data_IF_633056213010
#
_entry.id   IF_633056213010
#
_cell.length_a   1.000
_cell.length_b   1.000
_cell.length_c   1.000
_cell.angle_alpha   90.00
_cell.angle_beta   90.00
_cell.angle_gamma   90.00
#
_symmetry.space_group_name_H-M   'P 1'
#
loop_
_entity.id
_entity.type
_entity.pdbx_description
1 polymer ?
#
# COMPACT_ATOMS: atom_id res chain seq x y z
N UNK A 1 11.36 -3.03 -20.28
CA UNK A 1 11.35 -1.74 -20.56
C UNK A 1 9.98 -1.54 -19.72
N UNK A 2 10.23 -0.46 -18.89
CA UNK A 2 9.09 0.34 -18.33
C UNK A 2 8.46 0.75 -19.60
N UNK A 3 6.81 0.39 -19.58
CA UNK A 3 5.84 1.25 -20.22
C UNK A 3 5.12 2.05 -19.33
N UNK A 4 4.92 1.81 -17.88
CA UNK A 4 4.25 2.76 -17.09
C UNK A 4 5.37 2.97 -15.69
N UNK A 5 5.16 4.63 -15.42
CA UNK A 5 6.27 4.73 -13.54
C UNK A 5 4.97 4.90 -12.73
N UNK A 6 5.60 4.74 -11.96
CA UNK A 6 4.47 5.11 -10.79
C UNK A 6 4.38 6.73 -10.55
N UNK A 7 5.10 7.67 -11.53
CA UNK A 7 4.14 9.10 -11.17
C UNK A 7 3.34 8.95 -12.59
N UNK A 8 3.29 8.20 -13.65
CA UNK A 8 2.69 8.58 -14.88
C UNK A 8 0.92 7.59 -14.18
N UNK A 9 1.65 6.71 -13.30
CA UNK A 9 -0.14 5.74 -13.35
C UNK A 9 -0.30 6.56 -11.73
N UNK A 10 0.10 7.31 -10.81
CA UNK A 10 -0.40 8.14 -10.00
C UNK A 10 -1.37 9.32 -10.47
N UNK A 11 -0.91 10.51 -11.71
CA UNK A 11 -1.68 11.27 -12.56
C UNK A 11 -2.79 10.36 -13.16
N UNK A 12 -2.70 9.32 -13.61
CA UNK A 12 -3.98 8.52 -14.58
C UNK A 12 -5.08 8.45 -13.15
N UNK A 13 -4.51 7.70 -12.21
CA UNK A 13 -5.51 7.37 -11.09
C UNK A 13 -6.34 8.47 -10.26
N UNK A 14 -5.54 9.65 -10.34
CA UNK A 14 -5.74 10.96 -9.43
C UNK A 14 -7.06 11.17 -9.82
N UNK A 15 -8.55 11.65 -8.78
CA UNK A 15 -9.93 11.98 -9.05
C UNK A 15 -10.47 10.88 -9.06
N UNK A 16 -10.10 9.22 -8.99
CA UNK A 16 -11.02 8.54 -9.63
C UNK A 16 -11.71 8.71 -8.52
N UNK A 17 -13.04 7.75 -8.36
CA UNK A 17 -14.19 7.51 -7.64
C UNK A 17 -14.00 6.24 -6.91
N UNK A 18 -14.35 6.28 -5.48
CA UNK A 18 -14.11 5.40 -4.48
C UNK A 18 -14.83 3.69 -4.99
N UNK A 19 -15.87 3.89 -5.81
CA UNK A 19 -16.00 2.78 -6.66
C UNK A 19 -15.61 2.16 -7.56
N UNK A 20 -14.50 2.94 -8.30
CA UNK A 20 -14.17 1.92 -9.57
C UNK A 20 -12.61 3.22 -9.59
N UNK A 21 -11.72 3.12 -8.16
CA UNK A 21 -10.88 3.30 -8.25
C UNK A 21 -9.28 3.16 -9.47
N UNK A 22 -9.58 1.79 -9.80
CA UNK A 22 -8.92 1.37 -11.19
C UNK A 22 -9.66 0.55 -11.45
N UNK A 23 -9.40 0.29 -12.81
CA UNK A 23 -9.88 -0.46 -14.18
C UNK A 23 -8.78 -1.78 -14.17
N UNK A 24 -9.87 -2.95 -14.14
CA UNK A 24 -8.26 -4.40 -14.87
C UNK A 24 -7.48 -4.21 -15.73
N UNK A 25 -7.37 -3.22 -16.65
CA UNK A 25 -6.31 -3.23 -17.79
C UNK A 25 -5.39 -2.31 -16.95
N UNK A 26 -5.56 -1.15 -16.40
CA UNK A 26 -4.57 -0.34 -15.28
C UNK A 26 -4.14 -1.73 -14.32
N UNK A 27 -4.97 -2.26 -13.42
CA UNK A 27 -4.28 -2.90 -13.00
C UNK A 27 -3.09 -3.95 -13.96
N UNK A 28 -3.83 -4.49 -14.72
CA UNK A 28 -2.81 -5.35 -15.31
C UNK A 28 -0.89 -4.17 -16.12
N UNK A 29 -1.79 -3.10 -16.30
CA UNK A 29 -0.28 -2.39 -17.07
C UNK A 29 0.40 -2.32 -15.29
N UNK A 30 -0.19 -1.91 -14.56
CA UNK A 30 1.12 -2.04 -13.36
C UNK A 30 1.72 -2.77 -12.91
N UNK A 31 1.18 -4.46 -12.95
CA UNK A 31 1.84 -5.53 -12.51
C UNK A 31 2.95 -5.96 -13.48
N UNK A 32 3.03 -5.49 -14.87
CA UNK A 32 3.83 -5.37 -15.70
C UNK A 32 4.62 -4.67 -15.87
N UNK A 33 4.74 -3.44 -15.27
CA UNK A 33 5.53 -2.46 -14.60
C UNK A 33 6.12 -2.95 -13.48
N UNK A 34 5.79 -3.66 -12.29
CA UNK A 34 6.52 -4.16 -10.52
C UNK A 34 5.53 -2.71 -10.26
N UNK A 35 4.49 -1.91 -10.65
CA UNK A 35 4.03 -1.42 -9.63
C UNK A 35 3.19 -1.67 -9.10
N UNK A 36 3.36 -1.51 -7.38
CA UNK A 36 2.11 -1.44 -6.84
C UNK A 36 1.18 0.11 -5.93
N UNK A 37 -0.57 -0.37 -6.47
CA UNK A 37 -0.91 0.31 -6.08
C UNK A 37 -1.68 -0.11 -4.78
N UNK A 38 -1.78 1.13 -3.81
CA UNK A 38 -2.12 0.84 -2.25
C UNK A 38 -3.33 1.72 -1.90
N UNK A 39 -4.51 1.59 -1.57
CA UNK A 39 -5.76 2.65 -1.02
C UNK A 39 -6.72 1.67 0.03
N UNK A 40 -7.31 2.94 0.79
CA UNK A 40 -8.52 1.92 1.61
C UNK A 40 -9.71 2.35 0.85
N UNK A 41 -10.56 1.10 1.03
CA UNK A 41 -12.38 1.28 0.58
C UNK A 41 -12.71 1.65 2.03
N UNK A 42 -14.18 1.59 1.70
CA UNK A 42 -15.27 2.54 2.54
C UNK A 42 -15.39 0.90 3.61
N UNK A 43 -15.06 -0.37 3.40
CA UNK A 43 -15.17 -1.26 4.29
C UNK A 43 -14.01 -1.53 5.05
N UNK A 44 -13.13 -0.73 5.37
CA UNK A 44 -11.82 -0.93 6.45
C UNK A 44 -11.13 -1.51 5.93
N UNK A 45 -10.33 -2.13 4.41
CA UNK A 45 -9.59 -2.37 3.86
C UNK A 45 -8.74 -1.73 3.24
N UNK A 46 -7.42 -2.72 3.48
CA UNK A 46 -5.67 -1.83 2.58
C UNK A 46 -6.10 -2.99 1.79
N UNK A 47 -6.33 -2.22 0.57
CA UNK A 47 -6.56 -2.72 -1.02
C UNK A 47 -5.38 -2.62 -1.77
N UNK A 48 -4.54 -4.08 -2.80
CA UNK A 48 -3.21 -4.34 -3.06
C UNK A 48 -3.89 -4.51 -4.63
N UNK A 49 -3.30 -3.04 -6.11
CA UNK A 49 -3.58 -3.85 -6.80
C UNK A 49 -2.10 -3.44 -7.92
N UNK A 50 -2.17 -4.66 -8.74
CA UNK A 50 -0.93 -4.76 -9.85
C UNK A 50 0.16 -5.18 -9.35
N UNK A 51 0.74 -5.32 -8.63
CA UNK A 51 2.40 -5.91 -8.96
C UNK A 51 2.01 -7.09 -7.61
N UNK A 52 1.23 -6.00 -6.49
CA UNK A 52 0.33 -7.52 -5.52
C UNK A 52 -0.96 -7.18 -5.76
N UNK A 53 -1.51 -8.12 -5.81
CA UNK A 53 -2.76 -8.25 -5.50
C UNK A 53 -3.52 -8.84 -4.79
N UNK A 54 -4.34 -8.25 -4.28
CA UNK A 54 -5.18 -8.83 -2.51
C UNK A 54 -5.49 -7.41 -1.47
N UNK A 55 -6.13 -8.31 -0.20
CA UNK A 55 -6.40 -7.06 0.55
C UNK A 55 -6.09 -7.58 2.09
N UNK A 56 -5.73 -6.32 3.01
CA UNK A 56 -5.72 -6.72 4.38
C UNK A 56 -7.00 -5.81 5.16
N UNK A 57 -7.21 -6.38 6.04
CA UNK A 57 -7.84 -5.77 7.25
C UNK A 57 -7.26 -4.62 8.07
N UNK A 58 -7.94 -3.51 7.94
CA UNK A 58 -7.30 -2.29 8.31
C UNK A 58 -8.37 -1.35 8.93
N UNK A 59 -9.53 -2.36 9.91
CA UNK A 59 -10.14 -1.83 10.86
C UNK A 59 -9.54 -0.97 11.85
N UNK A 60 -9.56 0.02 12.09
CA UNK A 60 -9.35 0.66 13.01
C UNK A 60 -8.04 1.41 12.63
N UNK A 61 -7.51 0.86 11.30
CA UNK A 61 -5.93 1.39 10.85
C UNK A 61 -5.15 0.53 11.18
N UNK A 62 -4.21 1.06 10.61
CA UNK A 62 -3.03 -0.44 11.33
C UNK A 62 -1.73 -0.42 10.62
N UNK A 63 -0.84 -0.61 11.31
CA UNK A 63 0.60 -0.82 10.63
C UNK A 63 0.86 -1.88 9.45
N UNK A 64 1.70 -1.60 8.63
CA UNK A 64 1.55 -2.87 7.26
C UNK A 64 3.72 -2.81 7.26
N UNK A 65 3.74 -3.44 6.59
CA UNK A 65 5.43 -4.22 5.98
C UNK A 65 5.22 -4.49 4.63
N UNK A 66 6.09 -4.20 3.54
CA UNK A 66 6.35 -4.43 2.47
C UNK A 66 7.24 -5.60 2.34
N UNK A 67 7.29 -6.96 2.49
CA UNK A 67 8.11 -8.22 2.65
C UNK A 67 8.44 -8.88 1.23
N UNK A 68 9.60 -8.53 0.38
CA UNK A 68 9.96 -9.23 -0.81
C UNK A 68 9.85 -10.49 -0.59
N UNK A 69 9.70 -11.04 -2.03
CA UNK A 69 10.02 -13.12 -2.35
C UNK A 69 11.56 -13.16 -1.65
N UNK A 70 11.62 -14.25 -0.76
CA UNK A 70 12.67 -14.42 -0.69
C UNK A 70 13.29 -14.11 0.75
N UNK A 71 12.42 -12.99 1.33
CA UNK A 71 12.62 -12.16 2.73
C UNK A 71 12.23 -12.92 3.72
N UNK A 72 13.21 -13.29 5.24
CA UNK A 72 11.98 -13.41 5.91
C UNK A 72 11.11 -12.56 6.71
N UNK A 73 10.54 -13.44 7.41
CA UNK A 73 9.41 -12.32 8.33
C UNK A 73 9.03 -13.59 9.28
N UNK A 74 8.66 -12.84 10.84
CA UNK A 74 8.08 -13.27 11.28
C UNK A 74 6.38 -12.53 11.53
N UNK A 75 5.32 -13.56 11.79
CA UNK A 75 3.93 -13.16 11.77
C UNK A 75 3.25 -13.00 13.31
N UNK A 76 2.59 -12.06 13.32
CA UNK A 76 2.26 -11.65 14.85
C UNK A 76 1.67 -12.51 16.03
N UNK A 77 0.97 -13.74 14.96
CA UNK A 77 0.40 -15.03 15.42
C UNK A 77 1.46 -16.57 15.86
N UNK A 78 2.88 -15.87 15.55
CA UNK A 78 4.11 -17.23 15.65
C UNK A 78 5.28 -16.08 15.62
N UNK A 79 5.50 -16.81 16.65
CA UNK A 79 7.42 -16.50 16.63
C UNK A 79 8.19 -17.43 15.81
N UNK A 80 7.98 -18.14 15.03
CA UNK A 80 8.03 -18.91 13.93
C UNK A 80 8.65 -17.73 12.66
N UNK A 81 10.29 -17.98 12.34
CA UNK A 81 10.46 -17.16 11.37
C UNK A 81 9.98 -17.70 10.20
N UNK A 82 9.60 -17.31 8.99
CA UNK A 82 8.80 -17.72 7.98
C UNK A 82 9.69 -16.97 6.91
N UNK A 83 9.75 -17.85 5.33
CA UNK A 83 10.29 -17.27 4.15
C UNK A 83 9.23 -16.86 3.30
N UNK A 84 8.98 -15.64 2.57
CA UNK A 84 8.11 -15.55 1.95
C UNK A 84 8.07 -16.23 0.48
N UNK A 85 7.32 -17.01 0.09
CA UNK A 85 7.17 -17.25 -1.51
C UNK A 85 7.02 -16.17 -2.31
N UNK A 86 6.20 -15.07 -2.31
CA UNK A 86 5.95 -13.72 -2.75
C UNK A 86 6.06 -12.55 -2.17
N UNK A 87 6.14 -11.35 -2.82
CA UNK A 87 6.06 -10.71 -2.61
C UNK A 87 5.15 -10.40 -2.02
N UNK A 88 4.81 -9.41 -0.66
CA UNK A 88 3.75 -9.14 0.44
C UNK A 88 3.76 -7.50 1.38
N UNK A 89 2.64 -7.88 1.11
CA UNK A 89 1.91 -6.33 2.22
C UNK A 89 1.24 -7.27 3.48
N UNK A 90 2.31 -7.55 4.53
CA UNK A 90 1.44 -7.75 6.15
C UNK A 90 1.57 -6.88 6.79
N UNK A 91 0.21 -7.14 7.85
CA UNK A 91 0.43 -6.34 8.68
C UNK A 91 1.82 -6.77 10.05
N UNK A 92 1.89 -5.02 10.97
CA UNK A 92 3.26 -5.97 11.57
C UNK A 92 2.42 -5.04 12.60
N UNK A 93 2.90 -5.54 14.15
CA UNK A 93 2.60 -5.51 15.15
C UNK A 93 2.86 -3.74 15.81
N UNK A 94 1.70 -3.12 15.98
CA UNK A 94 1.29 -1.60 16.44
C UNK A 94 1.98 -1.67 17.85
N UNK A 95 2.26 -2.66 18.70
CA UNK A 95 2.74 -2.55 20.19
C UNK A 95 4.14 -1.98 19.58
N UNK A 96 5.07 -2.36 18.74
CA UNK A 96 6.59 -1.87 18.35
C UNK A 96 6.46 -0.14 17.42
N UNK A 97 7.50 0.83 17.92
CA UNK A 97 7.54 1.95 17.20
C UNK A 97 8.47 1.28 15.75
N UNK A 98 7.23 1.57 14.72
CA UNK A 98 7.49 0.69 13.56
C UNK A 98 8.17 2.18 12.93
N UNK A 99 8.07 3.48 13.11
CA UNK A 99 8.91 4.75 12.43
C UNK A 99 10.09 4.68 11.46
N UNK A 100 10.95 3.81 12.28
CA UNK A 100 12.23 3.61 11.05
C UNK A 100 12.36 2.30 10.50
N UNK A 101 11.36 1.87 10.27
CA UNK A 101 11.02 0.47 9.23
C UNK A 101 10.73 1.24 7.93
N UNK A 102 11.42 0.85 7.22
CA UNK A 102 11.94 1.47 5.88
C UNK A 102 10.57 0.95 4.86
N UNK A 103 10.17 -0.33 5.07
CA UNK A 103 8.93 -0.48 4.50
C UNK A 103 7.66 -0.75 5.14
N UNK A 104 7.98 0.53 6.27
CA UNK A 104 6.13 0.60 6.85
C UNK A 104 4.97 1.53 5.93
N UNK A 105 4.01 0.77 5.94
CA UNK A 105 3.35 1.19 5.23
C UNK A 105 2.15 1.41 6.41
N UNK A 106 1.57 2.83 6.55
CA UNK A 106 0.89 2.71 7.91
C UNK A 106 -0.58 3.45 7.28
N UNK A 107 -2.05 2.75 7.51
CA UNK A 107 -2.78 3.18 7.48
C UNK A 107 -3.76 4.04 9.12
N UNK A 108 -4.62 5.20 8.39
CA UNK A 108 -4.74 5.82 9.89
C UNK A 108 -6.71 6.16 9.26
N UNK A 109 -7.52 5.43 10.29
CA UNK A 109 -9.09 5.90 10.08
C UNK A 109 -9.50 7.42 10.77
N UNK A 110 -9.77 8.49 9.66
CA UNK A 110 -10.05 9.52 10.24
C UNK A 110 -8.88 10.47 11.33
N UNK A 111 -8.25 11.39 10.55
CA UNK A 111 -6.83 11.57 11.27
C UNK A 111 -7.34 12.73 12.42
N UNK A 112 -7.20 12.68 13.30
CA UNK A 112 -7.09 13.80 14.44
C UNK A 112 -7.01 15.05 14.54
N UNK A 113 -6.13 15.29 13.40
CA UNK A 113 -6.06 17.07 12.78
C UNK A 113 -7.20 17.78 12.05
N UNK A 114 -8.14 16.54 11.66
CA UNK A 114 -9.38 17.54 11.31
C UNK A 114 -9.51 17.74 9.33
N UNK A 115 -8.34 16.82 8.82
CA UNK A 115 -8.42 16.48 7.51
C UNK A 115 -10.02 15.74 7.16
N UNK A 116 -11.02 16.31 5.91
CA UNK A 116 -12.18 15.98 5.92
C UNK A 116 -11.64 14.28 5.26
N UNK A 117 -10.80 13.75 5.07
CA UNK A 117 -11.11 12.30 4.56
C UNK A 117 -11.33 11.30 5.78
N UNK A 118 -11.74 10.00 4.80
CA UNK A 118 -12.02 8.90 6.03
C UNK A 118 -10.84 8.51 6.48
N UNK A 119 -9.67 8.26 5.27
CA UNK A 119 -8.68 7.43 5.26
C UNK A 119 -7.29 8.08 5.00
N UNK A 120 -5.99 8.01 5.73
CA UNK A 120 -4.86 8.09 5.43
C UNK A 120 -3.71 7.52 4.92
N UNK A 121 -3.46 7.02 4.43
CA UNK A 121 -2.25 5.86 4.06
C UNK A 121 -0.70 6.63 3.85
N UNK A 122 -0.02 6.35 5.01
CA UNK A 122 1.24 6.92 4.95
C UNK A 122 2.09 5.74 4.39
N UNK A 123 3.80 6.03 4.10
CA UNK A 123 4.60 4.97 3.73
C UNK A 123 5.94 5.56 3.91
N UNK A 124 6.65 5.12 4.30
CA UNK A 124 8.51 4.84 4.59
C UNK A 124 9.47 4.87 3.29
N UNK A 125 7.95 4.13 2.59
CA UNK A 125 9.09 3.56 0.82
C UNK A 125 8.68 4.58 0.07
N UNK A 126 9.76 4.56 -0.87
CA UNK A 126 9.72 5.48 -2.19
C UNK A 126 8.61 5.67 -3.03
N UNK A 127 7.64 6.75 -2.67
CA UNK A 127 6.18 6.70 -3.40
C UNK A 127 5.85 7.82 -4.32
N UNK A 128 4.82 7.52 -4.39
CA UNK A 128 3.88 8.96 -5.28
C UNK A 128 2.61 8.74 -4.68
N UNK A 129 2.19 10.06 -4.33
CA UNK A 129 0.57 10.14 -3.99
C UNK A 129 -0.40 10.64 -5.18
N UNK A 130 -1.68 10.03 -4.54
CA UNK A 130 -3.02 10.33 -5.44
C UNK A 130 -4.03 10.83 -4.18
N UNK A 131 -4.91 10.94 -4.81
CA UNK A 131 -6.09 11.19 -3.98
C UNK A 131 -7.90 10.58 -4.86
N UNK A 132 -7.91 9.90 -3.94
CA UNK A 132 -9.49 9.40 -4.50
C UNK A 132 -10.65 9.61 -3.99
N UNK A 133 -11.75 10.00 -4.47
CA UNK A 133 -12.79 10.81 -4.35
C UNK A 133 -13.88 9.94 -4.02
N UNK A 134 -14.80 10.77 -3.20
CA UNK A 134 -16.44 10.05 -3.28
C UNK A 134 -17.43 11.00 -3.45
N UNK A 135 -17.87 11.40 -4.27
CA UNK A 135 -19.23 11.95 -5.10
C UNK A 135 -18.66 13.61 -4.64
N UNK A 136 -17.38 13.82 -5.03
CA UNK A 136 -16.56 15.05 -5.76
C UNK A 136 -16.45 15.17 -4.42
N UNK A 137 -16.00 14.72 -3.12
CA UNK A 137 -15.39 15.43 -1.98
C UNK A 137 -14.19 14.01 -2.20
N UNK A 138 -13.28 14.68 -1.84
CA UNK A 138 -11.87 13.80 -1.57
C UNK A 138 -12.28 13.20 -0.27
N UNK A 139 -11.87 11.50 -0.07
CA UNK A 139 -12.63 10.51 0.51
C UNK A 139 -11.12 10.20 1.21
N UNK A 140 -10.02 9.64 0.27
CA UNK A 140 -8.95 9.25 0.96
C UNK A 140 -7.49 9.49 -0.29
N UNK A 141 -6.49 9.09 0.93
CA UNK A 141 -5.25 9.46 0.30
C UNK A 141 -4.46 7.39 -0.49
N UNK A 142 -3.79 7.73 -1.51
CA UNK A 142 -3.29 6.50 -2.28
C UNK A 142 -2.14 6.51 -2.46
N UNK A 143 -1.20 5.01 -2.59
CA UNK A 143 0.03 5.47 -3.09
C UNK A 143 0.27 4.41 -4.30
N UNK A 144 0.94 4.76 -4.76
CA UNK A 144 1.75 3.91 -6.17
C UNK A 144 3.49 4.00 -5.66
N UNK A 145 3.81 2.74 -5.20
CA UNK A 145 4.96 2.06 -5.02
C UNK A 145 6.18 1.54 -6.10
N UNK A 146 7.07 1.86 -6.79
CA UNK A 146 7.52 1.01 -7.45
C UNK A 146 8.55 -0.12 -6.89
N UNK A 147 8.15 -1.68 -6.88
CA UNK A 147 8.85 -2.15 -6.17
C UNK A 147 10.74 -2.92 -6.83
N UNK A 148 10.65 -1.91 -8.24
CA UNK A 148 11.96 -2.00 -8.76
C UNK A 148 13.07 -1.00 -7.87
N UNK A 149 12.43 0.38 -6.91
CA UNK A 149 13.02 0.87 -6.51
C UNK A 149 13.28 0.30 -5.03
N UNK A 150 13.18 -0.74 -3.96
CA UNK A 150 12.61 -1.19 -3.26
C UNK A 150 14.27 -2.33 -2.82
N UNK A 151 14.90 -1.67 -2.10
CA UNK A 151 16.35 -2.39 -1.68
C UNK A 151 16.17 -3.52 -0.66
N UNK A 152 16.19 -5.14 -1.24
CA UNK A 152 16.40 -6.30 -0.08
C UNK A 152 16.90 -5.46 1.82
N UNK A 153 16.05 -6.41 2.09
CA UNK A 153 16.37 -5.98 3.84
C UNK A 153 17.80 -7.26 3.70
N UNK A 154 18.39 -6.46 4.61
CA UNK A 154 19.80 -6.98 4.83
C UNK A 154 19.74 -8.61 5.61
N UNK A 155 19.70 -9.46 5.17
CA UNK A 155 19.73 -10.68 5.97
C UNK A 155 20.84 -10.80 6.89
N UNK A 156 20.98 -11.26 8.07
CA UNK A 156 21.78 -11.38 8.91
C UNK A 156 22.17 -12.81 8.99
#
# INVERSE_FOLDING_TARGET
MKTMTKGQLAVLLDGNESVEVMTLEQERIAAENNLLVLFCQSDDTLEMRGAIHGEEDAAGGGDFALILEGEQFSDDDSDAIQRAGANAVMRISDEYDNEDNPRLIRVEWCRKDGTSWAWDITSNLPRVWFTIWDNGEPFSGALVIDLDEVEPLKQH
#
